data_IF_027512983746
#
_entry.id   IF_027512983746
#
_cell.length_a   1.000
_cell.length_b   1.000
_cell.length_c   1.000
_cell.angle_alpha   90.00
_cell.angle_beta   90.00
_cell.angle_gamma   90.00
#
_symmetry.space_group_name_H-M   'P 1'
#
loop_
_entity.id
_entity.type
_entity.pdbx_description
1 polymer ?
#
# COMPACT_ATOMS: atom_id res chain seq x y z
N UNK A 1 -3.32 -5.44 -26.54
CA UNK A 1 -3.49 -4.74 -27.75
C UNK A 1 -4.71 -3.83 -27.25
N UNK A 2 -5.64 -4.29 -27.17
CA UNK A 2 -7.24 -3.04 -27.25
C UNK A 2 -7.09 -1.93 -25.69
N UNK A 3 -6.64 -2.79 -25.03
CA UNK A 3 -6.40 -1.71 -23.63
C UNK A 3 -5.07 -0.51 -23.73
N UNK A 4 -3.96 -1.04 -24.42
CA UNK A 4 -2.90 -0.22 -24.48
C UNK A 4 -3.37 0.29 -25.64
N UNK A 5 -3.83 0.03 -26.28
CA UNK A 5 -4.51 1.20 -27.67
C UNK A 5 -5.49 2.37 -27.12
N UNK A 6 -6.86 1.91 -25.81
CA UNK A 6 -7.32 3.28 -25.42
C UNK A 6 -6.61 3.56 -24.58
N UNK A 7 -4.88 3.36 -23.93
CA UNK A 7 -4.79 4.49 -23.07
C UNK A 7 -3.80 5.66 -24.00
N UNK A 8 -3.98 5.30 -25.54
CA UNK A 8 -2.78 6.18 -26.68
C UNK A 8 -4.11 6.99 -27.28
N UNK A 9 -5.43 5.96 -27.29
CA UNK A 9 -6.45 7.08 -28.00
C UNK A 9 -6.57 7.52 -26.64
N UNK A 10 -6.56 8.95 -26.53
CA UNK A 10 -6.73 9.95 -25.62
C UNK A 10 -8.19 10.23 -25.96
N UNK A 11 -9.23 9.73 -25.47
CA UNK A 11 -10.38 9.91 -24.33
C UNK A 11 -9.96 10.05 -23.13
N UNK A 12 -10.45 11.25 -22.67
CA UNK A 12 -10.13 11.93 -21.37
C UNK A 12 -9.85 10.68 -20.45
N UNK A 13 -8.66 10.22 -19.93
CA UNK A 13 -8.38 8.96 -19.22
C UNK A 13 -7.54 9.91 -17.63
N UNK A 14 -7.41 11.32 -17.81
CA UNK A 14 -7.73 12.11 -16.20
C UNK A 14 -8.25 12.68 -16.32
N UNK A 15 -9.33 12.76 -15.22
CA UNK A 15 -10.45 13.36 -14.60
C UNK A 15 -10.06 15.26 -14.81
N UNK A 16 -11.02 15.85 -15.83
CA UNK A 16 -10.76 17.14 -15.84
C UNK A 16 -11.08 17.94 -14.70
N UNK A 17 -10.04 18.57 -14.62
CA UNK A 17 -10.06 20.03 -13.07
C UNK A 17 -11.44 20.05 -13.03
N UNK A 18 -12.62 20.44 -13.40
CA UNK A 18 -13.51 20.68 -13.17
C UNK A 18 -14.40 19.19 -12.58
N UNK A 19 -14.21 18.09 -12.90
CA UNK A 19 -14.20 16.33 -12.26
C UNK A 19 -13.24 16.24 -11.21
N UNK A 20 -12.38 16.58 -10.97
CA UNK A 20 -11.72 16.63 -9.69
C UNK A 20 -12.16 17.60 -8.73
N UNK A 21 -12.39 18.78 -9.37
CA UNK A 21 -12.91 19.97 -8.16
C UNK A 21 -14.30 19.23 -8.05
N UNK A 22 -15.31 18.84 -8.39
CA UNK A 22 -16.38 18.32 -7.76
C UNK A 22 -16.31 17.00 -6.98
N UNK A 23 -15.35 16.14 -7.12
CA UNK A 23 -15.09 15.11 -6.50
C UNK A 23 -13.92 14.82 -5.17
N UNK A 24 -12.82 15.65 -4.98
CA UNK A 24 -11.79 16.26 -4.39
C UNK A 24 -11.59 17.59 -4.66
N UNK A 25 -12.48 18.65 -3.80
CA UNK A 25 -12.52 19.95 -3.81
C UNK A 25 -11.52 21.21 -3.93
N UNK A 26 -10.03 20.62 -4.81
CA UNK A 26 -8.95 20.96 -4.21
C UNK A 26 -8.54 22.16 -4.72
N UNK A 27 -9.56 23.21 -4.52
CA UNK A 27 -9.61 24.60 -4.37
C UNK A 27 -9.79 25.19 -3.00
N UNK A 28 -10.26 24.33 -2.27
CA UNK A 28 -10.11 24.80 -0.92
C UNK A 28 -8.67 24.42 -0.06
N UNK A 29 -8.24 23.08 -0.94
CA UNK A 29 -6.66 22.95 -0.13
C UNK A 29 -5.67 24.08 -0.84
N UNK A 30 -6.15 24.46 -1.65
CA UNK A 30 -5.06 25.58 -2.66
C UNK A 30 -5.43 26.92 -1.99
N UNK A 31 -6.38 27.01 -1.23
CA UNK A 31 -6.26 28.56 -0.93
C UNK A 31 -7.00 28.57 0.61
N UNK A 32 -5.60 28.16 1.64
CA UNK A 32 -6.02 27.72 2.95
C UNK A 32 -6.33 29.13 4.00
N UNK A 33 -5.96 30.49 3.22
CA UNK A 33 -5.85 31.78 3.70
C UNK A 33 -7.45 32.10 3.33
N UNK A 34 -7.94 31.98 2.28
CA UNK A 34 -8.78 32.40 1.91
C UNK A 34 -10.42 31.77 2.92
N UNK A 35 -9.98 30.14 2.90
CA UNK A 35 -10.61 29.35 4.07
C UNK A 35 -10.55 29.53 5.15
N UNK A 36 -9.79 30.30 5.70
CA UNK A 36 -9.59 30.18 7.06
C UNK A 36 -10.33 31.49 7.36
N UNK A 37 -10.55 32.79 6.24
CA UNK A 37 -11.56 33.49 6.74
C UNK A 37 -12.72 33.32 6.49
N UNK A 38 -13.07 32.63 5.31
CA UNK A 38 -14.40 32.03 4.79
C UNK A 38 -15.04 31.69 6.16
N UNK A 39 -14.09 30.72 6.91
CA UNK A 39 -14.46 29.79 8.53
C UNK A 39 -14.73 30.24 9.18
N UNK A 40 -13.69 31.28 9.68
CA UNK A 40 -14.47 32.60 10.51
C UNK A 40 -15.64 33.10 10.67
N UNK A 41 -15.75 33.63 9.28
CA UNK A 41 -16.56 34.38 9.20
C UNK A 41 -18.37 33.66 9.06
N UNK A 42 -18.27 32.58 8.80
CA UNK A 42 -19.32 31.59 8.66
C UNK A 42 -19.64 30.95 9.86
N UNK A 43 -18.51 30.79 10.67
CA UNK A 43 -18.79 30.28 12.25
C UNK A 43 -19.12 30.97 12.76
N UNK A 44 -18.78 32.32 12.92
CA UNK A 44 -19.40 33.71 13.98
C UNK A 44 -21.13 33.56 13.42
N UNK A 45 -21.02 33.76 12.47
CA UNK A 45 -22.54 33.55 11.39
C UNK A 45 -23.66 32.20 12.28
N UNK A 46 -23.17 31.33 11.98
CA UNK A 46 -23.21 29.76 12.18
C UNK A 46 -23.64 29.85 14.20
N UNK A 47 -22.94 30.31 14.99
CA UNK A 47 -22.56 30.63 16.31
C UNK A 47 -23.57 31.36 16.50
N UNK A 48 -24.52 32.53 15.87
CA UNK A 48 -25.60 33.99 16.05
C UNK A 48 -26.78 33.02 15.11
N UNK A 49 -26.92 31.84 14.64
CA UNK A 49 -28.05 31.49 14.07
C UNK A 49 -28.21 32.21 12.98
N UNK A 50 -27.57 33.10 12.50
CA UNK A 50 -27.68 33.32 10.98
C UNK A 50 -27.68 32.55 10.12
N UNK A 51 -26.97 31.41 10.09
CA UNK A 51 -27.08 30.41 9.07
C UNK A 51 -27.16 29.10 9.82
N UNK A 52 -27.59 27.85 9.04
CA UNK A 52 -27.62 26.53 9.78
C UNK A 52 -26.95 26.19 9.00
N UNK A 53 -26.40 24.23 9.95
CA UNK A 53 -25.33 23.65 9.39
C UNK A 53 -25.60 22.99 7.99
N UNK A 54 -24.82 22.23 7.79
CA UNK A 54 -25.39 21.56 6.85
C UNK A 54 -24.45 22.37 5.08
N UNK A 55 -25.67 22.52 4.16
CA UNK A 55 -26.06 23.35 3.08
C UNK A 55 -25.58 24.69 3.19
N UNK A 56 -26.42 25.37 4.16
CA UNK A 56 -25.80 27.14 4.68
C UNK A 56 -25.05 26.90 4.93
N UNK A 57 -24.19 26.17 5.44
CA UNK A 57 -22.92 26.65 6.40
C UNK A 57 -22.00 26.78 4.65
N UNK A 58 -22.06 24.93 4.19
CA UNK A 58 -21.33 25.26 2.60
C UNK A 58 -21.41 26.29 1.98
N UNK A 59 -22.24 26.75 1.68
CA UNK A 59 -22.82 27.68 0.74
C UNK A 59 -22.04 29.39 1.38
N UNK A 60 -22.21 29.64 2.44
CA UNK A 60 -21.51 30.48 3.24
C UNK A 60 -20.09 30.77 2.99
N UNK A 61 -19.12 29.06 3.39
CA UNK A 61 -18.07 28.82 2.89
C UNK A 61 -17.61 28.85 1.56
N UNK A 62 -18.38 28.51 0.58
CA UNK A 62 -18.05 28.29 -0.64
C UNK A 62 -17.87 30.31 -0.66
N UNK A 63 -18.79 31.17 -0.74
CA UNK A 63 -18.90 32.40 -0.97
C UNK A 63 -17.98 33.47 -0.28
N UNK A 64 -17.73 32.78 1.23
CA UNK A 64 -17.19 34.02 1.49
C UNK A 64 -15.10 33.51 1.33
N UNK A 65 -14.97 32.87 0.92
CA UNK A 65 -13.72 32.15 0.28
C UNK A 65 -13.47 32.39 -1.25
N UNK A 66 -15.03 32.64 -2.05
CA UNK A 66 -14.55 33.10 -3.65
C UNK A 66 -14.27 34.79 -3.60
N UNK A 67 -14.93 35.45 -2.24
CA UNK A 67 -14.78 36.87 -2.02
C UNK A 67 -13.77 37.69 -1.48
N UNK A 68 -13.22 36.35 -0.99
CA UNK A 68 -11.72 36.86 -0.54
C UNK A 68 -10.72 37.17 -1.27
N UNK A 69 -9.86 38.55 -0.53
CA UNK A 69 -8.65 38.68 -1.83
C UNK A 69 -7.62 37.81 -2.02
N UNK A 70 -7.45 36.85 -0.90
CA UNK A 70 -6.70 35.80 -1.07
C UNK A 70 -7.10 34.55 -1.92
N UNK A 71 -8.16 34.93 -2.26
CA UNK A 71 -8.97 33.80 -3.23
C UNK A 71 -7.52 33.81 -4.82
N UNK A 72 -7.27 32.79 -4.80
CA UNK A 72 -6.75 32.27 -6.36
C UNK A 72 -7.39 31.03 -6.91
N UNK A 73 -7.84 32.34 -8.26
CA UNK A 73 -9.28 31.41 -8.95
C UNK A 73 -8.24 30.10 -10.25
N UNK A 74 -8.90 29.26 -10.28
CA UNK A 74 -8.51 28.20 -10.92
C UNK A 74 -7.17 28.63 -12.23
N UNK A 75 -7.79 29.58 -12.93
CA UNK A 75 -6.73 29.68 -13.70
C UNK A 75 -5.45 30.56 -13.42
N UNK A 76 -5.40 31.56 -12.28
CA UNK A 76 -4.45 32.36 -11.73
C UNK A 76 -3.24 30.59 -11.31
N UNK A 77 -3.75 29.64 -10.66
CA UNK A 77 -3.47 28.35 -10.27
C UNK A 77 -2.56 27.33 -10.78
N UNK A 78 -3.44 27.53 -12.16
CA UNK A 78 -3.06 26.77 -13.38
C UNK A 78 -1.58 27.47 -13.91
N UNK A 79 -1.67 28.62 -14.31
CA UNK A 79 -0.97 29.97 -14.55
C UNK A 79 0.72 29.18 -13.80
N UNK A 80 0.34 29.67 -12.56
CA UNK A 80 1.30 29.52 -11.47
C UNK A 80 2.17 27.99 -11.46
N UNK A 81 1.13 27.08 -11.61
CA UNK A 81 1.78 25.83 -11.97
C UNK A 81 2.49 25.15 -13.17
N UNK A 82 2.02 25.96 -14.28
CA UNK A 82 2.15 25.76 -15.99
C UNK A 82 4.24 26.69 -15.30
N UNK A 83 4.17 28.06 -14.61
CA UNK A 83 5.32 28.52 -14.38
C UNK A 83 6.35 27.72 -13.82
N UNK A 84 5.74 26.89 -12.46
CA UNK A 84 7.06 26.30 -12.10
C UNK A 84 7.36 25.74 -12.72
N UNK A 85 6.33 24.04 -13.42
CA UNK A 85 6.98 23.57 -14.30
C UNK A 85 7.72 23.49 -15.23
N UNK A 86 7.58 25.19 -15.99
CA UNK A 86 8.56 25.66 -17.10
C UNK A 86 9.78 25.95 -16.49
N UNK A 87 9.99 26.11 -14.85
CA UNK A 87 11.28 26.43 -14.07
C UNK A 87 12.02 25.04 -14.50
N UNK A 88 10.83 23.54 -13.50
CA UNK A 88 11.42 22.54 -13.09
C UNK A 88 11.83 22.21 -14.74
N UNK A 89 11.49 22.17 -15.87
CA UNK A 89 12.04 21.29 -17.12
C UNK A 89 13.67 22.32 -17.34
N UNK A 90 13.74 23.52 -17.27
CA UNK A 90 14.50 24.43 -17.89
C UNK A 90 15.69 23.92 -16.79
N UNK A 91 15.54 23.33 -15.29
CA UNK A 91 16.44 23.01 -13.95
C UNK A 91 16.70 21.40 -14.51
N UNK A 92 16.15 20.65 -14.99
CA UNK A 92 15.91 19.61 -15.24
C UNK A 92 17.28 19.25 -16.58
N UNK A 93 17.11 20.11 -17.24
CA UNK A 93 17.58 20.06 -18.39
C UNK A 93 19.62 20.52 -18.31
N UNK A 94 19.11 21.67 -18.10
CA UNK A 94 20.47 22.84 -17.30
C UNK A 94 21.30 21.76 -16.67
N UNK A 95 20.77 21.21 -15.02
CA UNK A 95 21.70 20.92 -14.05
C UNK A 95 21.65 18.93 -14.40
N UNK A 96 20.86 18.40 -14.81
CA UNK A 96 20.73 17.08 -15.28
C UNK A 96 20.55 15.93 -16.18
N UNK A 97 20.14 16.87 -17.28
CA UNK A 97 20.18 15.65 -18.64
C UNK A 97 20.86 16.14 -19.81
N UNK A 98 21.54 17.61 -19.57
CA UNK A 98 22.83 17.99 -20.60
C UNK A 98 24.10 18.23 -19.57
N UNK A 99 24.11 18.10 -18.22
CA UNK A 99 25.27 18.04 -17.78
C UNK A 99 26.16 16.75 -17.78
N UNK A 100 25.01 15.46 -17.51
CA UNK A 100 25.10 14.59 -17.23
C UNK A 100 25.51 13.79 -15.62
N UNK A 101 25.47 15.02 -14.66
CA UNK A 101 26.78 14.90 -13.98
C UNK A 101 26.01 14.19 -12.79
N UNK A 102 24.98 13.65 -13.18
CA UNK A 102 24.52 12.58 -12.19
C UNK A 102 24.24 11.12 -13.59
N UNK A 103 25.22 10.54 -13.07
CA UNK A 103 25.45 9.06 -13.57
C UNK A 103 23.97 8.72 -12.72
N UNK A 104 23.07 8.73 -13.40
CA UNK A 104 22.30 7.10 -12.41
C UNK A 104 23.53 6.03 -12.39
N UNK A 105 22.89 5.26 -10.68
CA UNK A 105 23.58 4.43 -10.70
C UNK A 105 22.66 3.46 -11.65
N UNK A 106 23.22 3.08 -13.06
CA UNK A 106 22.37 2.41 -13.85
C UNK A 106 22.22 1.20 -13.96
N UNK A 107 22.45 0.68 -12.81
CA UNK A 107 21.78 -0.56 -12.83
C UNK A 107 21.34 -1.29 -11.26
N UNK A 108 20.50 -2.14 -10.49
CA UNK A 108 19.96 -2.37 -9.09
C UNK A 108 21.14 -3.36 -8.97
N UNK A 109 21.97 -4.00 -10.19
CA UNK A 109 23.28 -4.59 -9.39
C UNK A 109 24.43 -4.33 -8.79
N UNK A 110 24.21 -3.00 -8.64
CA UNK A 110 25.67 -2.51 -8.27
C UNK A 110 26.80 -2.84 -9.01
N UNK A 111 27.02 -2.77 -10.12
CA UNK A 111 28.32 -2.73 -10.71
C UNK A 111 29.22 -1.86 -10.77
N UNK A 112 30.15 -1.84 -10.65
CA UNK A 112 31.56 -0.77 -10.61
C UNK A 112 31.35 0.49 -11.46
N UNK A 113 31.04 -0.64 -13.04
CA UNK A 113 30.46 0.28 -14.07
C UNK A 113 29.31 -0.12 -14.59
N UNK A 114 28.51 0.61 -15.06
CA UNK A 114 27.72 0.33 -15.90
C UNK A 114 28.28 -0.27 -17.29
N UNK A 115 27.83 -1.43 -17.89
CA UNK A 115 27.58 -1.73 -19.51
C UNK A 115 26.36 -1.68 -19.95
N UNK A 116 26.15 -2.08 -21.14
CA UNK A 116 24.85 -2.02 -21.82
C UNK A 116 24.67 -3.62 -21.93
N UNK A 117 25.57 -4.48 -21.46
CA UNK A 117 25.12 -5.69 -21.08
C UNK A 117 24.91 -6.18 -19.49
N UNK A 118 25.44 -5.34 -18.69
CA UNK A 118 24.97 -5.42 -17.13
C UNK A 118 23.53 -5.99 -16.97
N UNK A 119 22.48 -5.28 -17.69
CA UNK A 119 20.92 -5.65 -17.62
C UNK A 119 20.83 -6.61 -18.24
N UNK A 120 21.85 -7.26 -19.43
CA UNK A 120 21.43 -8.74 -19.74
C UNK A 120 20.54 -9.55 -19.20
N UNK A 121 19.53 -10.32 -19.49
CA UNK A 121 18.59 -11.20 -19.15
C UNK A 121 19.62 -12.16 -19.37
N UNK A 122 19.78 -13.46 -18.61
CA UNK A 122 21.18 -14.47 -18.87
C UNK A 122 19.93 -15.35 -20.41
N UNK A 123 21.05 -15.62 -21.85
CA UNK A 123 20.53 -16.83 -22.65
C UNK A 123 19.48 -17.68 -22.40
N UNK A 124 19.76 -18.34 -20.87
CA UNK A 124 18.14 -19.37 -20.72
C UNK A 124 17.16 -18.88 -20.19
N UNK A 125 17.24 -18.06 -19.43
CA UNK A 125 15.87 -16.85 -19.10
C UNK A 125 15.57 -16.13 -20.42
N UNK A 126 16.38 -16.07 -21.49
CA UNK A 126 15.32 -15.29 -22.90
C UNK A 126 14.86 -16.68 -23.65
N UNK A 127 14.79 -17.36 -23.32
CA UNK A 127 14.69 -18.84 -24.01
C UNK A 127 13.26 -18.91 -23.26
N UNK A 128 13.62 -19.31 -21.33
CA UNK A 128 12.40 -20.04 -20.95
C UNK A 128 11.08 -19.06 -20.45
N UNK A 129 11.72 -17.54 -20.21
CA UNK A 129 11.10 -16.59 -20.04
C UNK A 129 9.51 -16.51 -20.23
N UNK A 130 8.39 -16.37 -19.49
CA UNK A 130 7.03 -15.64 -19.96
C UNK A 130 6.77 -14.58 -19.43
N UNK A 131 6.23 -13.06 -20.17
CA UNK A 131 6.12 -12.26 -19.98
C UNK A 131 4.20 -12.42 -19.91
N UNK A 132 3.81 -11.65 -19.25
CA UNK A 132 1.99 -11.55 -18.89
C UNK A 132 2.17 -10.20 -18.74
N UNK A 133 1.12 -9.14 -19.45
CA UNK A 133 0.88 -7.36 -18.85
C UNK A 133 -0.34 -7.83 -18.06
N UNK A 134 -0.26 -7.28 -17.10
CA UNK A 134 -1.82 -7.51 -16.01
C UNK A 134 -2.10 -5.92 -15.69
N UNK A 135 -3.23 -5.71 -15.21
CA UNK A 135 -3.90 -4.25 -15.05
C UNK A 135 -4.60 -4.29 -13.65
N UNK A 136 -4.91 -3.24 -12.85
CA UNK A 136 -5.61 -3.37 -12.08
C UNK A 136 -6.29 -1.64 -12.87
N UNK A 137 -7.82 -1.97 -12.79
CA UNK A 137 -8.38 -0.86 -13.48
C UNK A 137 -9.90 -0.45 -12.35
N UNK A 138 -9.97 0.71 -12.12
CA UNK A 138 -11.14 1.24 -11.84
C UNK A 138 -12.47 1.47 -12.47
N UNK A 139 -12.11 0.78 -13.08
CA UNK A 139 -14.24 0.41 -13.70
C UNK A 139 -14.49 -0.80 -14.64
N UNK A 140 -15.28 -1.06 -14.94
CA UNK A 140 -16.00 -2.18 -15.50
C UNK A 140 -15.68 -2.38 -17.37
N UNK A 141 -14.63 -3.16 -17.16
CA UNK A 141 -13.99 -3.45 -18.37
C UNK A 141 -15.08 -4.35 -19.21
N UNK A 142 -15.79 -4.86 -18.71
CA UNK A 142 -17.39 -5.89 -19.25
C UNK A 142 -18.37 -5.52 -19.68
N UNK A 143 -18.72 -4.11 -19.97
CA UNK A 143 -19.69 -3.63 -20.35
C UNK A 143 -19.43 -2.72 -21.19
N UNK A 144 -20.04 -2.90 -22.24
CA UNK A 144 -20.27 -2.00 -23.63
C UNK A 144 -21.17 -0.53 -23.44
N UNK A 145 -21.45 -0.68 -22.05
CA UNK A 145 -22.07 0.56 -21.38
C UNK A 145 -21.22 1.38 -20.62
N UNK A 146 -21.16 2.96 -20.86
CA UNK A 146 -20.92 3.58 -20.18
C UNK A 146 -19.17 3.49 -19.16
N UNK A 147 -18.20 3.54 -19.03
CA UNK A 147 -17.45 3.03 -17.86
C UNK A 147 -17.79 3.87 -17.02
N UNK A 148 -18.01 2.89 -15.68
CA UNK A 148 -18.64 3.73 -14.40
C UNK A 148 -17.47 2.87 -13.61
N UNK A 149 -17.06 4.12 -12.77
CA UNK A 149 -15.80 4.35 -11.91
C UNK A 149 -16.69 3.02 -10.81
N UNK A 150 -15.69 1.95 -10.35
CA UNK A 150 -15.88 0.92 -9.09
C UNK A 150 -14.23 1.27 -8.41
N UNK A 151 -14.62 1.55 -7.18
CA UNK A 151 -13.73 1.23 -5.94
C UNK A 151 -13.30 0.16 -5.21
N UNK A 152 -12.46 -0.62 -5.73
CA UNK A 152 -11.79 -1.75 -4.89
C UNK A 152 -12.82 -3.02 -5.22
N UNK A 153 -12.77 -4.30 -4.88
CA UNK A 153 -13.54 -5.06 -4.92
C UNK A 153 -14.24 -5.58 -3.80
N UNK A 154 -15.53 -6.59 -4.35
CA UNK A 154 -16.29 -7.51 -2.81
C UNK A 154 -15.05 -8.06 -2.95
N UNK A 155 -14.68 -8.49 -1.63
CA UNK A 155 -13.94 -9.91 -1.09
C UNK A 155 -14.12 -11.27 -1.97
N UNK A 156 -12.86 -11.29 -2.59
CA UNK A 156 -12.95 -12.55 -3.46
C UNK A 156 -13.64 -12.41 -5.15
N UNK A 157 -14.09 -11.24 -5.04
CA UNK A 157 -14.54 -10.78 -6.38
C UNK A 157 -13.62 -9.92 -7.51
N UNK A 158 -12.21 -9.77 -6.83
CA UNK A 158 -11.24 -8.92 -7.17
C UNK A 158 -11.10 -8.85 -8.97
N UNK A 159 -11.14 -10.03 -9.59
CA UNK A 159 -10.80 -10.22 -11.18
C UNK A 159 -12.20 -9.57 -11.39
N UNK A 160 -13.84 -9.83 -11.07
CA UNK A 160 -14.72 -9.21 -11.38
C UNK A 160 -14.74 -8.08 -11.67
N UNK A 161 -13.99 -7.27 -10.49
CA UNK A 161 -13.78 -5.65 -10.70
C UNK A 161 -11.99 -5.33 -11.09
N UNK A 162 -11.62 -5.86 -11.92
CA UNK A 162 -10.42 -5.53 -12.63
C UNK A 162 -9.16 -5.56 -11.70
N UNK A 163 -9.37 -5.83 -10.86
CA UNK A 163 -8.52 -6.20 -9.89
C UNK A 163 -7.30 -6.93 -9.85
N UNK A 164 -6.59 -7.29 -10.84
CA UNK A 164 -5.71 -8.65 -11.28
C UNK A 164 -4.87 -8.81 -10.66
N UNK A 165 -4.17 -7.37 -10.60
CA UNK A 165 -2.68 -7.51 -9.49
C UNK A 165 -2.60 -7.87 -8.88
N UNK A 166 -3.67 -7.37 -8.02
CA UNK A 166 -3.92 -7.64 -6.12
C UNK A 166 -4.25 -9.58 -6.14
N UNK A 167 -5.34 -10.05 -7.01
CA UNK A 167 -5.77 -11.45 -7.41
C UNK A 167 -4.55 -12.38 -7.66
N UNK A 168 -3.75 -11.98 -8.53
CA UNK A 168 -2.49 -12.29 -8.62
C UNK A 168 -1.56 -12.57 -7.75
N UNK A 169 -1.15 -11.70 -6.80
CA UNK A 169 -0.31 -11.69 -5.35
C UNK A 169 -1.27 -12.58 -4.70
N UNK A 170 -2.91 -12.58 -4.11
CA UNK A 170 -3.44 -13.72 -3.47
C UNK A 170 -3.00 -15.40 -3.82
N UNK A 171 -2.96 -15.57 -5.09
CA UNK A 171 -2.70 -16.48 -5.56
C UNK A 171 -1.85 -16.93 -6.31
N UNK A 172 -0.66 -16.05 -5.59
CA UNK A 172 1.30 -16.55 -5.31
C UNK A 172 1.79 -16.79 -4.98
N UNK A 173 0.72 -16.06 -3.08
CA UNK A 173 0.96 -16.60 -1.80
C UNK A 173 0.24 -17.84 -1.49
N UNK A 174 -0.61 -18.47 -2.32
CA UNK A 174 -1.47 -19.35 -2.05
C UNK A 174 -0.28 -20.49 -2.95
N UNK A 175 -0.29 -20.17 -4.53
CA UNK A 175 0.80 -20.98 -5.18
C UNK A 175 2.35 -21.27 -4.18
N UNK A 176 2.82 -20.35 -3.65
CA UNK A 176 3.97 -20.41 -3.03
C UNK A 176 4.17 -21.64 -1.98
N UNK A 177 3.13 -21.55 -1.44
CA UNK A 177 3.08 -23.01 -0.39
C UNK A 177 2.95 -23.93 -0.65
N UNK A 178 2.04 -24.17 -1.71
CA UNK A 178 1.58 -25.40 -2.83
C UNK A 178 3.18 -25.79 -3.41
N UNK A 179 3.94 -25.01 -4.15
CA UNK A 179 4.95 -25.24 -5.11
C UNK A 179 5.81 -25.67 -3.89
N UNK A 180 6.18 -25.07 -2.83
CA UNK A 180 7.03 -25.34 -1.43
C UNK A 180 7.20 -26.90 -0.93
N UNK A 181 5.50 -27.09 -0.85
CA UNK A 181 5.44 -28.43 -0.32
C UNK A 181 5.63 -29.71 -1.46
N UNK A 182 4.97 -29.42 -2.75
CA UNK A 182 5.13 -30.35 -3.80
C UNK A 182 6.34 -30.43 -4.16
N UNK A 183 7.11 -29.77 -3.90
CA UNK A 183 9.10 -29.46 -4.61
C UNK A 183 9.81 -29.67 -3.57
N UNK A 184 9.43 -29.54 -2.37
CA UNK A 184 10.03 -29.65 -0.99
C UNK A 184 11.60 -29.09 -1.02
N UNK A 185 10.94 -27.89 -1.87
CA UNK A 185 12.18 -26.65 -1.68
C UNK A 185 11.77 -25.39 -0.97
N UNK A 186 12.46 -24.62 -0.42
CA UNK A 186 12.39 -22.80 0.13
C UNK A 186 11.84 -22.29 -1.20
N UNK A 187 10.93 -21.18 -0.61
CA UNK A 187 10.05 -20.38 -1.46
C UNK A 187 10.47 -18.94 -0.63
N UNK A 188 11.26 -17.95 -1.47
CA UNK A 188 11.07 -16.81 -0.82
C UNK A 188 10.04 -15.95 -1.54
N UNK A 189 9.43 -15.31 -0.46
CA UNK A 189 8.58 -14.41 -1.40
C UNK A 189 8.99 -13.32 -0.63
N UNK A 190 9.18 -12.16 -1.88
CA UNK A 190 9.32 -10.50 -1.58
C UNK A 190 8.71 -9.51 -1.73
N UNK A 191 8.16 -8.45 -0.81
CA UNK A 191 7.29 -7.32 -1.29
C UNK A 191 8.51 -6.51 -1.15
N UNK A 192 8.97 -5.82 -2.35
CA UNK A 192 9.92 -4.24 -2.14
C UNK A 192 8.90 -3.35 -2.74
N UNK A 193 8.24 -2.92 -1.77
CA UNK A 193 7.30 -1.49 -2.29
C UNK A 193 7.12 -0.28 -1.29
N UNK A 194 7.57 0.71 -2.08
CA UNK A 194 7.56 2.10 -1.15
C UNK A 194 6.81 2.19 -0.03
N UNK A 195 5.47 1.76 -0.45
CA UNK A 195 4.22 1.64 0.54
C UNK A 195 3.48 0.79 0.80
N UNK A 196 3.05 1.03 2.16
CA UNK A 196 2.74 -0.33 2.33
C UNK A 196 1.66 -0.48 3.01
N UNK A 197 0.28 -0.56 3.47
CA UNK A 197 -0.88 -0.89 3.64
C UNK A 197 -1.65 -1.76 3.57
N UNK A 198 -1.79 -2.99 3.65
CA UNK A 198 -1.72 -3.97 2.95
C UNK A 198 -3.61 -4.25 2.91
N UNK A 199 -3.93 -4.64 1.56
CA UNK A 199 -5.25 -4.88 1.46
C UNK A 199 -6.41 -5.56 1.60
N UNK A 200 -7.46 -5.84 2.47
CA UNK A 200 -8.36 -6.50 3.34
C UNK A 200 -7.61 -8.20 2.50
N UNK A 201 -8.01 -8.43 1.71
CA UNK A 201 -7.66 -9.37 0.46
C UNK A 201 -6.32 -10.03 1.24
N UNK A 202 -5.13 -9.36 1.20
CA UNK A 202 -4.01 -9.63 1.57
C UNK A 202 -3.56 -10.25 2.79
N UNK A 203 -4.06 -9.24 3.70
CA UNK A 203 -4.03 -9.61 5.08
C UNK A 203 -4.64 -10.90 5.92
N UNK A 204 -5.84 -11.44 4.59
CA UNK A 204 -6.49 -12.49 4.98
C UNK A 204 -5.46 -13.73 4.30
N UNK A 205 -4.70 -13.22 3.17
CA UNK A 205 -4.19 -14.57 2.32
C UNK A 205 -2.75 -14.66 3.46
N UNK A 206 -2.12 -13.93 4.05
CA UNK A 206 -1.24 -13.96 4.63
C UNK A 206 -2.13 -15.10 5.98
N UNK A 207 -2.86 -14.83 6.59
CA UNK A 207 -3.57 -15.79 7.60
C UNK A 207 -3.97 -16.88 7.13
N UNK A 208 -4.25 -17.08 6.03
CA UNK A 208 -5.05 -18.26 5.28
C UNK A 208 -3.26 -19.45 5.28
N UNK A 209 -2.22 -18.12 5.10
CA UNK A 209 -1.07 -19.06 5.22
C UNK A 209 -0.36 -19.54 6.61
N UNK A 210 -0.93 -19.01 7.79
CA UNK A 210 -0.65 -19.03 8.61
C UNK A 210 -1.26 -20.04 9.52
N UNK A 211 -2.64 -20.21 9.14
CA UNK A 211 -3.85 -21.24 9.76
C UNK A 211 -3.47 -22.00 9.11
N UNK A 212 -3.08 -22.88 8.02
CA UNK A 212 -2.69 -23.96 7.44
C UNK A 212 -3.64 -24.38 6.52
N UNK A 213 -4.94 -23.34 6.11
CA UNK A 213 -5.91 -23.34 5.06
C UNK A 213 -5.25 -23.49 3.67
N UNK A 214 -3.69 -23.25 3.33
CA UNK A 214 -2.89 -23.57 1.98
C UNK A 214 -1.99 -24.78 1.94
N UNK A 215 -2.54 -25.43 3.04
CA UNK A 215 -1.67 -26.63 3.83
C UNK A 215 -0.33 -26.18 4.25
N UNK A 216 0.59 -26.86 3.57
CA UNK A 216 2.17 -26.90 4.22
C UNK A 216 2.56 -25.57 4.07
N UNK A 217 3.15 -24.33 4.69
CA UNK A 217 3.94 -23.13 4.21
C UNK A 217 4.90 -23.08 5.34
N UNK A 218 5.54 -24.34 5.46
CA UNK A 218 6.93 -23.88 6.87
C UNK A 218 7.90 -23.52 6.06
N UNK A 219 8.39 -23.37 4.71
CA UNK A 219 9.34 -23.40 3.63
C UNK A 219 9.48 -22.38 2.90
N UNK A 220 8.17 -21.66 3.30
CA UNK A 220 7.86 -20.10 2.66
C UNK A 220 8.44 -19.25 3.83
N UNK A 221 9.41 -18.36 3.21
CA UNK A 221 9.36 -16.97 3.80
C UNK A 221 8.97 -15.67 3.20
N UNK A 222 8.49 -14.77 3.67
CA UNK A 222 7.69 -13.73 2.99
C UNK A 222 8.46 -12.53 4.44
N UNK A 223 8.78 -11.49 3.15
CA UNK A 223 9.46 -10.23 3.76
C UNK A 223 9.12 -9.29 2.88
N UNK A 224 8.66 -8.33 3.59
CA UNK A 224 8.14 -6.99 3.25
C UNK A 224 9.18 -5.79 3.68
N UNK A 225 10.06 -5.18 2.54
CA UNK A 225 10.92 -4.24 2.54
C UNK A 225 10.45 -2.99 1.98
N UNK A 226 10.11 -1.80 2.43
CA UNK A 226 9.36 -0.44 2.25
C UNK A 226 10.24 0.80 3.00
N UNK A 227 9.83 1.71 3.01
CA UNK A 227 10.25 3.26 3.57
C UNK A 227 10.11 2.71 5.02
N UNK A 228 11.08 3.47 5.74
CA UNK A 228 10.61 4.18 7.06
C UNK A 228 9.74 5.36 7.07
N UNK A 229 9.42 5.92 7.95
CA UNK A 229 8.97 7.03 8.46
C UNK A 229 10.23 8.17 7.87
N UNK A 230 11.05 8.12 8.13
CA UNK A 230 12.16 9.08 7.83
C UNK A 230 12.60 8.56 6.06
N UNK A 231 12.16 7.94 5.46
CA UNK A 231 12.89 7.76 3.99
C UNK A 231 11.47 7.57 2.84
N UNK A 232 10.27 7.87 3.76
CA UNK A 232 8.53 7.89 2.83
C UNK A 232 9.01 9.03 3.00
N UNK A 233 8.05 10.10 1.39
CA UNK A 233 7.49 11.02 1.18
C UNK A 233 6.01 11.34 1.75
N UNK A 234 5.05 9.70 1.66
CA UNK A 234 3.99 9.77 1.77
C UNK A 234 3.96 9.12 3.50
N UNK A 235 4.27 10.11 4.57
CA UNK A 235 4.27 9.61 6.07
C UNK A 235 3.27 9.35 6.70
N UNK A 236 1.77 9.78 5.81
CA UNK A 236 0.70 9.21 6.84
C UNK A 236 0.11 7.97 6.42
N UNK A 237 0.34 7.14 5.06
CA UNK A 237 0.51 5.91 4.63
C UNK A 237 1.06 5.05 5.77
N UNK A 238 2.31 5.43 6.17
CA UNK A 238 3.49 4.73 6.72
C UNK A 238 2.83 4.85 8.39
N UNK A 239 2.04 5.34 8.79
CA UNK A 239 1.47 5.94 10.22
C UNK A 239 0.72 4.78 10.05
N UNK A 240 -0.13 4.23 9.39
CA UNK A 240 -1.26 3.66 9.59
C UNK A 240 -1.03 2.37 9.19
N UNK A 241 -0.30 2.27 8.57
CA UNK A 241 0.59 0.68 7.96
C UNK A 241 0.49 0.38 9.39
N UNK A 242 1.86 1.34 10.01
CA UNK A 242 2.25 0.55 11.74
C UNK A 242 0.85 -0.18 12.71
N UNK A 243 -0.13 0.19 12.89
CA UNK A 243 -1.23 -0.04 13.44
C UNK A 243 -1.41 -1.49 12.62
N UNK A 244 -1.84 -1.73 11.28
CA UNK A 244 -1.76 -2.85 10.78
C UNK A 244 -0.74 -4.13 11.09
N UNK A 245 0.41 -3.81 10.89
CA UNK A 245 1.83 -4.35 11.14
C UNK A 245 1.44 -4.98 12.68
N UNK A 246 1.57 -4.37 13.37
CA UNK A 246 1.60 -4.76 15.19
C UNK A 246 0.24 -6.22 14.83
N UNK A 247 -0.44 -5.97 14.32
CA UNK A 247 -1.54 -7.20 14.86
C UNK A 247 -0.81 -7.60 13.78
N UNK A 248 -0.60 -8.18 12.30
CA UNK A 248 0.13 -8.94 11.54
C UNK A 248 0.69 -9.56 12.53
N UNK A 249 1.83 -8.88 13.38
CA UNK A 249 3.14 -9.71 14.04
C UNK A 249 3.03 -9.99 15.78
N UNK A 250 1.86 -9.39 15.92
CA UNK A 250 1.22 -10.11 17.65
C UNK A 250 0.83 -11.41 17.01
N UNK A 251 -0.30 -11.83 15.82
CA UNK A 251 -0.82 -12.60 15.49
C UNK A 251 0.03 -14.05 14.88
N UNK A 252 1.22 -13.32 14.52
CA UNK A 252 2.26 -14.72 14.24
C UNK A 252 3.15 -14.63 14.89
N UNK A 253 3.26 -13.74 15.76
CA UNK A 253 4.12 -13.97 17.41
C UNK A 253 3.00 -15.28 18.38
N UNK A 254 1.81 -14.65 18.54
CA UNK A 254 1.17 -15.59 19.50
C UNK A 254 1.05 -17.23 18.26
N UNK A 255 0.75 -17.78 17.45
CA UNK A 255 1.13 -19.14 16.55
C UNK A 255 2.44 -19.11 16.84
N UNK A 256 3.63 -18.46 17.11
CA UNK A 256 4.99 -19.07 17.82
C UNK A 256 4.88 -19.32 18.89
N UNK A 257 4.24 -18.40 20.26
CA UNK A 257 3.85 -18.94 21.01
C UNK A 257 3.13 -20.27 21.42
N UNK A 258 2.06 -20.29 20.58
CA UNK A 258 1.44 -21.61 20.92
C UNK A 258 1.73 -22.61 20.03
N UNK A 259 2.88 -22.33 19.26
CA UNK A 259 3.75 -23.55 19.03
C UNK A 259 4.66 -24.37 19.86
N UNK A 260 5.24 -22.75 21.00
CA UNK A 260 6.23 -23.20 21.96
C UNK A 260 5.87 -23.67 22.62
N UNK A 261 4.26 -23.85 23.44
CA UNK A 261 3.99 -24.15 24.58
C UNK A 261 3.03 -24.69 24.56
N UNK A 262 1.81 -24.68 23.84
CA UNK A 262 0.92 -25.14 23.59
C UNK A 262 1.00 -26.43 23.19
N UNK A 263 1.53 -26.95 21.93
CA UNK A 263 2.22 -28.08 21.31
C UNK A 263 2.97 -28.58 22.17
N UNK A 264 3.81 -27.94 23.03
CA UNK A 264 5.18 -28.71 23.32
C UNK A 264 4.66 -29.53 24.78
N UNK A 265 3.58 -28.85 25.41
CA UNK A 265 2.71 -29.49 26.83
C UNK A 265 2.19 -30.54 26.45
N UNK A 266 1.54 -30.72 25.46
CA UNK A 266 0.42 -31.65 25.36
C UNK A 266 0.91 -32.68 24.23
N UNK A 267 1.82 -32.74 23.65
CA UNK A 267 2.69 -33.63 22.78
C UNK A 267 3.35 -34.68 23.37
N UNK A 268 2.96 -35.83 23.37
CA UNK A 268 4.34 -36.93 23.80
C UNK A 268 5.81 -36.67 23.44
N UNK A 269 6.96 -37.31 23.47
CA UNK A 269 8.38 -37.33 23.38
C UNK A 269 8.20 -37.46 22.01
N UNK A 270 7.89 -38.35 21.51
CA UNK A 270 7.88 -39.18 19.90
C UNK A 270 6.81 -37.81 18.91
N UNK A 271 5.91 -37.47 19.51
CA UNK A 271 5.05 -36.23 18.59
C UNK A 271 5.59 -35.03 18.66
N UNK A 272 6.71 -34.73 19.75
CA UNK A 272 7.63 -33.37 19.69
C UNK A 272 8.21 -33.32 18.64
N UNK A 273 9.05 -34.54 18.70
CA UNK A 273 10.39 -35.52 17.55
C UNK A 273 9.92 -34.80 16.38
N UNK A 274 8.25 -35.40 15.88
CA UNK A 274 8.20 -35.31 14.73
C UNK A 274 7.17 -34.29 14.35
N UNK A 275 7.01 -33.28 15.32
CA UNK A 275 6.40 -31.92 14.92
C UNK A 275 7.23 -31.21 14.01
N UNK A 276 6.51 -30.78 13.17
CA UNK A 276 7.25 -29.38 12.13
C UNK A 276 5.95 -28.22 12.16
N UNK A 277 6.62 -27.12 12.03
CA UNK A 277 6.22 -25.45 11.74
C UNK A 277 5.47 -26.01 10.31
N UNK A 278 4.75 -25.37 10.05
CA UNK A 278 2.92 -25.40 9.30
C UNK A 278 3.21 -24.32 8.58
N UNK A 279 3.20 -23.00 9.01
CA UNK A 279 3.39 -21.74 8.89
C UNK A 279 4.52 -20.73 8.20
N UNK A 280 4.34 -20.01 7.65
CA UNK A 280 5.43 -19.39 7.07
C UNK A 280 6.34 -18.52 7.96
N UNK A 281 7.84 -18.11 7.65
CA UNK A 281 8.57 -17.10 8.61
C UNK A 281 7.83 -15.98 7.79
N UNK A 282 7.75 -14.88 8.15
CA UNK A 282 7.51 -13.31 8.23
C UNK A 282 8.22 -12.41 8.39
N UNK A 283 8.40 -11.71 7.87
CA UNK A 283 9.78 -10.42 8.20
C UNK A 283 9.56 -9.14 7.69
N UNK A 284 9.53 -8.26 8.68
CA UNK A 284 9.00 -6.76 8.05
C UNK A 284 10.51 -6.35 8.18
N UNK A 285 11.06 -5.33 7.24
CA UNK A 285 12.49 -4.12 7.06
C UNK A 285 11.77 -3.28 6.45
N UNK A 286 12.77 -1.78 7.11
CA UNK A 286 12.74 -0.46 6.54
C UNK A 286 13.81 0.09 5.99
N UNK A 287 14.04 1.00 5.29
CA UNK A 287 15.31 1.53 4.91
C UNK A 287 16.06 2.61 6.21
N UNK A 288 17.03 2.77 6.48
CA UNK A 288 17.46 3.78 7.19
C UNK A 288 17.54 4.95 6.67
N UNK A 289 17.36 6.17 6.87
CA UNK A 289 17.71 7.63 6.10
C UNK A 289 19.00 8.09 6.33
N UNK A 290 19.89 7.34 7.12
CA UNK A 290 21.26 7.77 6.81
C UNK A 290 22.02 7.16 5.98
N UNK A 291 21.54 6.45 4.85
CA UNK A 291 22.22 5.85 3.62
C UNK A 291 21.09 5.91 2.90
N UNK A 292 20.63 6.84 2.37
CA UNK A 292 19.31 6.60 1.24
C UNK A 292 19.77 8.33 0.78
N UNK A 293 20.18 8.91 2.17
CA UNK A 293 19.85 10.37 2.10
C UNK A 293 18.62 11.29 2.37
N UNK A 294 18.70 11.92 3.35
CA UNK A 294 18.03 12.65 3.57
C UNK A 294 16.32 13.45 2.62
N UNK A 295 15.68 12.42 2.63
CA UNK A 295 14.52 13.14 1.65
C UNK A 295 14.57 12.39 0.11
N UNK A 296 15.32 11.09 -0.16
CA UNK A 296 15.27 10.29 -1.15
C UNK A 296 14.33 9.05 -0.43
N UNK A 297 12.82 9.53 -1.53
CA UNK A 297 12.01 8.08 -1.08
C UNK A 297 12.43 7.17 -1.76
N UNK A 298 12.18 5.81 -1.19
CA UNK A 298 12.22 4.47 -2.12
C UNK A 298 11.14 4.44 -3.22
N UNK A 299 11.02 4.40 -4.60
CA UNK A 299 9.60 4.13 -4.89
C UNK A 299 9.84 2.74 -5.90
N UNK A 300 10.44 1.80 -5.31
CA UNK A 300 10.09 0.82 -5.92
C UNK A 300 8.63 -0.09 -5.50
N UNK A 301 8.62 -1.34 -6.92
CA UNK A 301 6.93 -1.64 -6.68
C UNK A 301 7.53 -3.18 -7.50
N UNK A 302 8.09 -3.81 -6.43
CA UNK A 302 7.98 -5.43 -7.32
C UNK A 302 7.87 -6.37 -6.21
N UNK A 303 7.86 -7.34 -6.64
CA UNK A 303 7.12 -8.39 -6.32
C UNK A 303 7.81 -10.05 -6.76
N UNK A 304 8.11 -10.75 -5.86
CA UNK A 304 9.21 -12.05 -6.16
C UNK A 304 8.35 -12.89 -5.22
N UNK A 305 7.96 -14.03 -6.21
CA UNK A 305 7.46 -14.98 -5.56
C UNK A 305 8.19 -16.52 -5.91
N UNK A 306 9.33 -16.76 -5.57
CA UNK A 306 10.17 -18.04 -6.07
C UNK A 306 10.76 -17.75 -7.46
N UNK A 307 9.83 -18.25 -8.16
CA UNK A 307 10.22 -18.37 -9.53
C UNK A 307 9.61 -17.58 -10.62
N UNK A 308 8.72 -16.72 -10.28
CA UNK A 308 7.93 -15.86 -10.77
C UNK A 308 7.87 -14.55 -10.37
N UNK A 309 8.37 -13.06 -10.86
CA UNK A 309 8.41 -11.76 -10.62
C UNK A 309 7.47 -10.89 -11.53
N UNK A 310 6.47 -9.95 -10.31
CA UNK A 310 5.93 -9.00 -10.77
C UNK A 310 6.73 -7.68 -10.99
N UNK A 311 6.39 -6.91 -11.79
CA UNK A 311 6.72 -5.27 -11.64
C UNK A 311 6.15 -4.49 -12.40
N UNK A 312 5.61 -3.68 -11.58
CA UNK A 312 4.95 -2.64 -11.87
C UNK A 312 4.67 -1.39 -11.11
N UNK A 313 3.34 -0.83 -11.31
CA UNK A 313 3.03 0.48 -10.99
C UNK A 313 2.21 0.69 -9.65
N UNK A 314 1.53 -0.92 -9.26
CA UNK A 314 1.28 -0.99 -8.07
C UNK A 314 1.72 -0.79 -6.80
N UNK A 315 1.91 0.00 -6.08
CA UNK A 315 1.70 -0.20 -4.27
C UNK A 315 1.32 -1.22 -3.06
N UNK A 316 1.79 -1.96 -2.66
CA UNK A 316 1.33 -2.92 -1.85
C UNK A 316 0.33 -2.46 -0.95
N UNK A 317 -0.69 -1.45 -1.09
CA UNK A 317 -1.38 -0.42 -0.35
C UNK A 317 -2.74 -0.88 -0.72
N UNK A 318 -3.93 -0.07 -0.07
CA UNK A 318 -5.14 -0.33 -0.19
C UNK A 318 -5.42 0.53 -1.18
N UNK A 319 -4.48 2.25 -1.43
CA UNK A 319 -5.10 2.81 -2.63
C UNK A 319 -4.76 2.54 -4.44
N UNK A 320 -3.91 1.69 -4.34
CA UNK A 320 -2.96 0.66 -5.42
C UNK A 320 -4.49 -0.14 -5.55
N UNK A 321 -5.01 -1.03 -4.60
CA UNK A 321 -6.21 -1.81 -4.70
C UNK A 321 -7.68 -0.73 -4.86
N UNK A 322 -7.81 -0.06 -4.36
CA UNK A 322 -9.41 0.97 -4.44
C UNK A 322 -9.31 1.37 -5.75
N UNK A 323 -8.44 2.62 -5.84
CA UNK A 323 -8.67 3.73 -6.27
C UNK A 323 -8.02 3.88 -8.04
N UNK A 324 -6.74 3.61 -7.86
CA UNK A 324 -5.51 3.65 -8.65
C UNK A 324 -5.95 2.30 -10.01
N UNK A 325 -5.84 3.02 -11.23
CA UNK A 325 -5.26 2.27 -12.74
C UNK A 325 -3.66 2.15 -12.37
N UNK A 326 -3.73 0.67 -11.98
CA UNK A 326 -2.39 0.24 -12.01
C UNK A 326 -2.03 -0.70 -13.07
N UNK A 327 -0.76 -1.23 -14.02
CA UNK A 327 -0.06 -1.73 -14.61
C UNK A 327 0.92 -2.52 -14.34
N UNK A 328 1.47 -3.78 -14.94
CA UNK A 328 2.60 -4.35 -14.75
C UNK A 328 2.46 -5.56 -15.51
N UNK A 329 3.77 -6.24 -14.86
CA UNK A 329 4.44 -7.30 -16.18
C UNK A 329 5.11 -8.16 -15.27
N UNK A 330 4.07 -9.68 -15.42
CA UNK A 330 4.10 -11.04 -14.54
C UNK A 330 5.45 -11.32 -15.76
N UNK A 331 6.50 -11.80 -14.89
CA UNK A 331 7.73 -12.34 -15.45
C UNK A 331 8.04 -13.67 -14.96
N UNK A 332 7.82 -14.85 -15.96
CA UNK A 332 7.37 -16.48 -15.22
C UNK A 332 8.93 -16.62 -15.83
N UNK A 333 8.98 -17.84 -15.02
CA UNK A 333 10.72 -18.48 -15.31
C UNK A 333 12.00 -18.06 -16.08
N UNK A 334 11.78 -16.78 -15.22
CA UNK A 334 13.18 -16.40 -15.21
C UNK A 334 14.23 -16.58 -14.26
N UNK A 335 14.79 -17.61 -14.28
CA UNK A 335 15.15 -18.20 -12.88
C UNK A 335 16.44 -17.63 -12.71
N UNK A 336 17.67 -17.10 -13.45
CA UNK A 336 18.74 -16.28 -13.39
C UNK A 336 18.28 -15.06 -12.47
N UNK A 337 17.73 -14.15 -13.08
CA UNK A 337 17.07 -12.93 -12.68
C UNK A 337 16.31 -12.86 -11.59
N UNK A 338 15.26 -14.09 -11.19
CA UNK A 338 15.21 -14.19 -10.12
C UNK A 338 15.65 -14.17 -8.67
N UNK A 339 16.73 -14.77 -9.07
CA UNK A 339 17.99 -15.43 -8.11
C UNK A 339 18.96 -14.23 -7.82
N UNK A 340 19.48 -13.09 -9.30
CA UNK A 340 19.91 -12.24 -9.27
C UNK A 340 19.86 -11.39 -8.23
N UNK A 341 17.95 -11.30 -7.98
CA UNK A 341 17.11 -10.26 -7.48
C UNK A 341 17.19 -10.32 -5.99
N UNK A 342 16.89 -11.83 -5.65
CA UNK A 342 16.60 -12.29 -4.70
C UNK A 342 17.83 -12.11 -3.68
N UNK A 343 19.34 -12.11 -4.27
CA UNK A 343 20.71 -12.08 -3.53
C UNK A 343 20.61 -10.35 -3.24
N UNK A 344 20.28 -8.86 -4.50
CA UNK A 344 20.30 -7.76 -4.37
C UNK A 344 19.90 -7.78 -2.90
N UNK A 345 18.41 -7.72 -2.65
CA UNK A 345 17.56 -7.57 -1.74
C UNK A 345 18.33 -8.20 -0.33
N UNK A 346 18.83 -9.57 -0.51
CA UNK A 346 18.90 -10.31 0.99
C UNK A 346 20.78 -9.28 1.27
N UNK A 347 21.44 -9.12 0.43
CA UNK A 347 22.80 -8.05 0.43
C UNK A 347 22.05 -6.80 1.18
N UNK A 348 21.00 -6.24 1.21
CA UNK A 348 20.62 -4.96 1.55
C UNK A 348 19.74 -5.31 3.03
N UNK A 349 19.30 -6.48 2.88
CA UNK A 349 19.13 -6.74 4.47
C UNK A 349 20.09 -7.26 5.21
N UNK A 350 21.38 -7.82 4.56
CA UNK A 350 21.98 -8.41 6.14
C UNK A 350 23.11 -6.89 6.01
N UNK A 351 22.68 -6.19 5.27
CA UNK A 351 23.79 -4.72 6.14
C UNK A 351 22.59 -4.07 6.85
N UNK A 352 22.81 -4.21 8.25
CA UNK A 352 22.32 -3.39 9.31
C UNK A 352 21.94 -2.08 9.63
N UNK A 353 22.90 -1.21 8.79
CA UNK A 353 23.22 0.02 8.38
C UNK A 353 22.45 0.55 7.41
N UNK A 354 22.00 0.04 6.28
CA UNK A 354 21.10 0.19 5.31
C UNK A 354 19.32 -0.01 5.91
N UNK A 355 19.20 -1.11 6.96
CA UNK A 355 18.17 -1.45 7.17
C UNK A 355 17.79 -1.95 8.68
N UNK A 356 16.44 -1.70 8.62
CA UNK A 356 15.99 -2.31 10.47
C UNK A 356 14.58 -3.47 10.03
N UNK A 357 14.88 -4.24 10.56
CA UNK A 357 14.12 -5.32 10.71
C UNK A 357 13.14 -4.81 12.27
N UNK A 358 11.90 -4.81 11.74
CA UNK A 358 10.81 -3.88 13.28
C UNK A 358 9.83 -5.37 13.24
N UNK A 359 10.30 -6.66 13.13
CA UNK A 359 9.34 -8.10 12.80
C UNK A 359 9.09 -8.08 14.32
N UNK A 360 10.24 -7.90 15.67
CA UNK A 360 9.52 -8.49 16.96
C UNK A 360 9.48 -7.17 17.27
N UNK A 361 9.73 -5.97 17.32
CA UNK A 361 9.48 -4.73 17.69
C UNK A 361 7.72 -4.40 17.67
N UNK A 362 7.21 -4.66 16.27
CA UNK A 362 6.00 -5.20 16.30
C UNK A 362 5.27 -6.08 16.90
N UNK A 363 5.72 -6.95 17.23
CA UNK A 363 4.96 -7.83 17.98
C UNK A 363 4.62 -7.70 19.85
N UNK A 364 5.57 -6.43 19.85
CA UNK A 364 5.67 -6.27 21.23
C UNK A 364 5.18 -5.15 21.67
N UNK A 365 4.93 -4.08 20.61
CA UNK A 365 3.91 -2.83 21.03
C UNK A 365 2.79 -2.52 21.58
N UNK A 366 2.55 -1.70 22.42
CA UNK A 366 1.14 -1.52 23.19
C UNK A 366 0.52 -0.19 22.48
N UNK A 367 -0.60 -0.55 22.19
CA UNK A 367 -1.98 0.75 21.95
C UNK A 367 -1.53 1.94 22.37
N UNK A 368 -0.93 2.52 23.60
CA UNK A 368 -0.14 3.59 24.26
C UNK A 368 1.19 4.07 23.73
N UNK A 369 1.78 2.76 23.28
CA UNK A 369 3.24 3.10 22.91
C UNK A 369 3.38 4.00 21.69
N UNK A 370 2.52 3.26 20.63
CA UNK A 370 1.82 3.41 19.16
C UNK A 370 1.27 4.98 19.15
N UNK A 371 0.79 5.34 19.73
CA UNK A 371 0.00 6.59 20.47
C UNK A 371 0.71 7.68 20.64
N UNK A 372 1.89 7.22 21.69
CA UNK A 372 3.00 8.28 22.01
C UNK A 372 4.04 8.73 20.80
N UNK A 373 4.72 7.67 20.50
CA UNK A 373 5.30 7.38 19.18
C UNK A 373 4.24 8.46 17.70
N UNK A 374 3.21 8.26 17.49
CA UNK A 374 2.48 8.89 16.48
C UNK A 374 2.80 10.85 16.70
N UNK A 375 2.06 11.20 18.02
CA UNK A 375 2.56 12.03 18.59
C UNK A 375 3.94 13.21 18.21
N UNK A 376 5.23 11.96 18.35
CA UNK A 376 6.46 12.69 18.40
C UNK A 376 6.41 12.50 16.24
N UNK A 377 6.23 11.66 15.87
CA UNK A 377 5.84 11.48 14.15
C UNK A 377 5.46 12.68 13.99
N UNK A 378 4.03 13.41 14.06
CA UNK A 378 3.30 14.30 13.22
C UNK A 378 4.49 15.68 14.14
N UNK A 379 4.85 15.93 15.42
CA UNK A 379 5.93 17.02 15.50
C UNK A 379 6.86 17.15 14.32
N UNK A 380 7.29 15.82 14.05
CA UNK A 380 8.80 15.88 13.28
C UNK A 380 7.71 16.12 11.56
N UNK A 381 6.88 15.75 11.01
CA UNK A 381 6.06 15.92 9.82
C UNK A 381 5.69 17.58 9.72
N UNK A 382 5.03 18.23 11.04
CA UNK A 382 5.06 19.36 10.82
C UNK A 382 6.33 20.43 11.13
N UNK A 383 7.25 19.44 11.28
CA UNK A 383 8.48 20.70 11.57
C UNK A 383 8.97 20.60 10.43
N UNK A 384 8.87 19.17 9.32
CA UNK A 384 9.40 19.01 8.10
C UNK A 384 8.46 20.09 6.74
N UNK A 385 7.02 19.73 7.48
CA UNK A 385 6.36 20.06 6.31
C UNK A 385 5.32 21.57 6.26
N UNK A 386 4.96 22.21 7.55
CA UNK A 386 4.12 22.92 7.92
C UNK A 386 5.43 24.41 8.19
N UNK A 387 6.10 24.68 7.13
CA UNK A 387 7.23 25.29 7.52
C UNK A 387 6.93 27.18 7.72
N UNK A 388 5.05 26.97 7.64
CA UNK A 388 4.43 28.21 7.91
C UNK A 388 3.65 28.16 8.95
N UNK A 389 3.67 27.13 9.96
CA UNK A 389 2.98 27.34 11.04
C UNK A 389 1.36 26.97 10.74
N UNK A 390 0.77 27.09 10.01
CA UNK A 390 -0.49 26.60 9.98
C UNK A 390 -1.38 25.87 10.36
N UNK A 391 -0.66 24.92 11.42
CA UNK A 391 -0.92 24.06 12.12
C UNK A 391 -0.73 24.49 13.74
N UNK A 392 -1.74 25.04 14.28
CA UNK A 392 -1.83 25.26 15.83
C UNK A 392 -1.62 24.02 16.65
N UNK A 393 -1.50 24.31 18.28
CA UNK A 393 -1.23 23.13 18.76
C UNK A 393 -2.95 22.48 19.19
N UNK A 394 -3.84 23.20 18.82
CA UNK A 394 -5.10 22.64 19.04
C UNK A 394 -5.48 21.51 17.84
N UNK A 395 -5.43 21.77 16.26
CA UNK A 395 -5.61 21.67 15.02
C UNK A 395 -4.36 20.27 15.19
N UNK A 396 -2.99 20.24 15.81
CA UNK A 396 -2.48 19.38 16.01
C UNK A 396 -3.26 17.97 17.12
N UNK A 397 -3.23 18.17 17.80
CA UNK A 397 -4.54 17.86 19.32
C UNK A 397 -5.64 16.49 18.24
N UNK A 398 -5.92 17.44 17.43
CA UNK A 398 -7.19 17.58 16.52
C UNK A 398 -6.64 16.36 15.43
N UNK A 399 -6.00 16.37 14.89
CA UNK A 399 -4.89 15.30 13.45
C UNK A 399 -4.60 14.18 14.56
N UNK A 400 -3.70 14.18 15.74
CA UNK A 400 -3.55 13.05 16.23
C UNK A 400 -4.77 12.30 16.95
N UNK A 401 -5.68 12.94 17.43
CA UNK A 401 -6.86 12.39 17.93
C UNK A 401 -7.40 11.20 16.47
N UNK A 402 -7.65 12.09 15.82
CA UNK A 402 -7.98 11.34 14.71
C UNK A 402 -7.55 9.86 13.71
N UNK A 403 -6.12 10.13 14.08
CA UNK A 403 -4.78 9.50 13.87
C UNK A 403 -5.24 8.38 14.57
N UNK A 404 -5.01 7.99 15.37
CA UNK A 404 -5.44 7.46 16.57
C UNK A 404 -6.85 7.21 16.22
N UNK A 405 -7.82 7.00 16.66
CA UNK A 405 -9.02 6.78 16.13
C UNK A 405 -9.17 5.82 14.86
N UNK A 406 -8.88 6.38 13.93
CA UNK A 406 -8.67 5.67 12.46
C UNK A 406 -7.25 4.19 12.53
N UNK A 407 -6.55 4.92 13.72
CA UNK A 407 -5.67 3.69 13.72
C UNK A 407 -5.91 2.32 14.37
N UNK A 408 -6.84 2.96 15.35
CA UNK A 408 -7.47 1.64 16.59
C UNK A 408 -8.64 1.00 15.39
N UNK A 409 -9.18 1.59 14.77
CA UNK A 409 -10.48 1.15 13.67
C UNK A 409 -9.09 -0.05 12.68
N UNK A 410 -8.31 0.55 12.10
CA UNK A 410 -7.41 -0.06 11.36
C UNK A 410 -6.95 -1.64 12.27
N UNK A 411 -6.62 -1.10 13.48
CA UNK A 411 -5.98 -2.49 14.12
C UNK A 411 -7.03 -3.84 14.54
N UNK A 412 -8.54 -3.04 14.27
CA UNK A 412 -9.66 -3.94 15.18
C UNK A 412 -10.08 -4.72 13.93
N UNK A 413 -9.74 -4.03 12.85
CA UNK A 413 -10.45 -4.74 11.44
C UNK A 413 -9.40 -6.08 11.37
N UNK A 414 -7.74 -5.80 10.95
CA UNK A 414 -6.62 -6.52 10.83
C UNK A 414 -6.80 -7.33 11.92
N UNK A 415 -6.81 -7.06 13.16
CA UNK A 415 -6.80 -8.11 14.19
C UNK A 415 -8.18 -9.58 13.33
N UNK A 416 -9.29 -8.55 13.30
CA UNK A 416 -10.44 -9.83 12.89
C UNK A 416 -10.27 -10.53 11.86
N UNK A 417 -9.55 -9.88 10.90
CA UNK A 417 -8.75 -10.72 8.91
C UNK A 417 -8.07 -11.65 9.81
N UNK A 418 -7.31 -11.47 10.57
CA UNK A 418 -6.14 -12.34 10.61
C UNK A 418 -6.49 -13.67 11.43
N UNK A 419 -7.81 -13.04 12.58
CA UNK A 419 -8.15 -13.92 13.40
C UNK A 419 -9.27 -14.94 13.07
N UNK A 420 -9.76 -14.60 11.61
CA UNK A 420 -11.00 -15.09 11.27
C UNK A 420 -11.07 -16.79 10.40
N UNK A 421 -11.41 -17.41 11.12
CA UNK A 421 -11.35 -19.06 10.60
C UNK A 421 -12.98 -19.28 10.28
N UNK A 422 -12.75 -19.11 8.70
CA UNK A 422 -14.26 -19.45 8.09
C UNK A 422 -14.32 -21.43 8.65
N UNK A 423 -15.61 -21.87 8.60
CA UNK A 423 -15.43 -23.34 8.70
C UNK A 423 -15.58 -23.95 7.52
N UNK A 424 -15.06 -24.78 7.55
CA UNK A 424 -14.26 -26.23 6.19
C UNK A 424 -15.47 -26.60 5.16
N UNK A 425 -16.28 -25.86 5.09
CA UNK A 425 -16.76 -25.98 3.41
C UNK A 425 -16.12 -24.55 2.13
N UNK A 426 -15.04 -25.07 2.57
CA UNK A 426 -14.14 -23.91 1.69
C UNK A 426 -14.40 -24.36 0.16
N UNK A 427 -14.81 -25.42 -0.58
CA UNK A 427 -14.19 -25.87 -1.87
C UNK A 427 -16.00 -25.39 -2.90
N UNK A 428 -16.97 -25.75 -1.61
CA UNK A 428 -18.32 -25.14 -2.32
C UNK A 428 -18.59 -23.54 -2.30
N UNK A 429 -18.00 -22.98 -1.69
CA UNK A 429 -17.98 -22.10 -1.50
C UNK A 429 -17.59 -21.05 -3.10
N UNK A 430 -16.80 -21.58 -3.68
CA UNK A 430 -16.11 -21.19 -5.28
C UNK A 430 -17.44 -21.86 -6.39
N UNK A 431 -18.34 -22.34 -5.84
CA UNK A 431 -19.33 -23.06 -6.93
C UNK A 431 -20.30 -21.89 -7.03
N UNK A 432 -21.34 -21.64 -7.92
CA UNK A 432 -22.45 -20.43 -7.95
C UNK A 432 -23.56 -21.08 -7.74
N UNK A 433 -23.59 -21.13 -6.42
CA UNK A 433 -24.98 -21.63 -5.41
C UNK A 433 -24.91 -20.27 -4.85
N UNK A 434 -25.95 -19.78 -5.02
CA UNK A 434 -26.29 -18.28 -3.97
C UNK A 434 -27.09 -18.46 -3.27
N UNK A 435 -26.99 -19.68 -2.65
CA UNK A 435 -27.97 -20.32 -1.16
C UNK A 435 -27.32 -20.67 -0.47
N UNK A 436 -27.08 -20.50 0.84
CA UNK A 436 -26.33 -21.32 2.04
C UNK A 436 -24.76 -20.72 1.96
N UNK A 437 -24.31 -19.52 2.79
CA UNK A 437 -24.11 -19.31 4.04
C UNK A 437 -23.71 -18.04 3.97
N UNK A 438 -24.65 -17.48 4.56
CA UNK A 438 -25.19 -15.93 4.65
C UNK A 438 -24.47 -14.85 5.69
N UNK A 439 -24.22 -15.67 7.10
CA UNK A 439 -23.33 -14.65 8.37
C UNK A 439 -22.22 -14.37 7.64
N UNK A 440 -21.63 -15.63 7.50
CA UNK A 440 -19.92 -15.32 8.14
C UNK A 440 -19.76 -14.69 6.66
N UNK A 441 -20.03 -15.27 5.48
CA UNK A 441 -19.15 -14.48 4.82
C UNK A 441 -20.25 -12.81 4.28
N UNK A 442 -21.30 -12.99 4.69
CA UNK A 442 -21.14 -11.37 5.21
C UNK A 442 -20.31 -10.45 6.04
N UNK A 443 -20.22 -11.08 7.49
CA UNK A 443 -19.13 -10.65 8.12
C UNK A 443 -17.69 -9.97 7.85
N UNK A 444 -17.39 -11.33 6.64
CA UNK A 444 -15.86 -10.85 6.75
C UNK A 444 -15.89 -10.05 5.35
N UNK A 445 -17.15 -9.65 4.55
CA UNK A 445 -17.34 -8.83 3.07
C UNK A 445 -17.66 -7.54 4.36
N UNK A 446 -17.77 -7.37 4.93
CA UNK A 446 -18.64 -6.02 5.80
C UNK A 446 -17.36 -5.38 6.33
N UNK A 447 -16.67 -5.91 7.02
CA UNK A 447 -14.95 -6.10 7.42
C UNK A 447 -14.26 -4.94 6.50
N UNK A 448 -14.08 -6.07 5.63
CA UNK A 448 -13.29 -6.01 4.46
C UNK A 448 -13.73 -4.61 3.69
N UNK A 449 -14.94 -4.63 3.47
CA UNK A 449 -15.57 -3.09 2.89
C UNK A 449 -15.35 -2.27 4.14
N UNK A 450 -15.85 -1.82 5.10
CA UNK A 450 -15.39 -1.09 6.26
C UNK A 450 -13.83 -0.70 5.96
N UNK A 451 -13.02 -1.69 6.29
CA UNK A 451 -11.55 -1.26 5.87
C UNK A 451 -11.03 -0.59 4.87
N UNK A 452 -11.60 -0.59 3.76
CA UNK A 452 -11.28 -0.01 2.71
C UNK A 452 -12.34 1.06 2.41
N UNK A 453 -13.15 1.44 3.26
CA UNK A 453 -13.86 2.47 2.98
C UNK A 453 -12.85 3.71 4.02
N UNK A 454 -12.51 3.17 5.14
CA UNK A 454 -11.67 3.99 5.42
C UNK A 454 -11.02 4.75 5.18
N UNK A 455 -10.31 4.25 4.09
CA UNK A 455 -8.98 4.92 3.12
C UNK A 455 -9.64 5.75 2.01
N UNK A 456 -11.25 5.92 2.24
CA UNK A 456 -11.83 6.42 0.41
C UNK A 456 -11.91 8.15 1.80
N UNK A 457 -11.92 8.50 2.83
CA UNK A 457 -11.87 9.45 4.06
C UNK A 457 -10.76 9.92 4.01
N UNK A 458 -9.32 9.36 3.90
CA UNK A 458 -8.29 9.41 4.03
C UNK A 458 -7.63 10.19 2.61
#
# INVERSE_FOLDING_TARGET
EASFDRMFNFTDMVATASTVNKYAPIKYINNPEALGIAAGSCGDKLAKGAIKEGLDLENCLISSMEASPYYKSDSIRQENVKAKMSASILNYNKFYADSRKKSSRENWKQDAQYSDISDDLSAADLKSSEMYYIENTPFDVSSDKKQMRRVGSRFNKDHKYNKNIHMLWYKELENSCRVSQNENRDIHVVFHNAYLILPAGFTYSLAKMMNGTYGDCSRVKVTFLTNSIETTDLNVVNIFSRYQMIQLFKYYQGIKNYEKTYLASQLTEKQRNNYKRWYPKIQYYVYKASNLGSGISLHTKLALFGDDMFVGSANLDVRSYLMDTNNGLLIRNAHDLNKQYLKFVENILADKDQTLNLSETFANYSEAQVEKENDILIDRLLARWDKKGRVNAERKAQIVDVINKLGSQISYIAYNLLTYKGGEDYVDMFNESEEYDSETKFRLRKMSNEYNDLFKTL
#
